data_IF_921684371508
#
_entry.id   IF_921684371508
#
_cell.length_a   1.000
_cell.length_b   1.000
_cell.length_c   1.000
_cell.angle_alpha   90.00
_cell.angle_beta   90.00
_cell.angle_gamma   90.00
#
_symmetry.space_group_name_H-M   'P 1'
#
loop_
_entity.id
_entity.type
_entity.pdbx_description
1 polymer ?
#
# COMPACT_ATOMS: atom_id res chain seq x y z
N UNK A 1 -19.46 18.59 -23.24
CA UNK A 1 -19.68 18.73 -21.74
C UNK A 1 -19.25 18.78 -20.93
N UNK A 2 -19.44 20.25 -19.72
CA UNK A 2 -18.49 20.21 -18.65
C UNK A 2 -19.02 19.63 -17.56
N UNK A 3 -18.36 18.89 -16.92
CA UNK A 3 -18.99 17.90 -16.07
C UNK A 3 -19.33 19.32 -14.97
N UNK A 4 -20.70 18.85 -14.10
CA UNK A 4 -21.77 19.13 -13.27
C UNK A 4 -20.98 19.61 -12.13
N UNK A 5 -20.03 20.96 -11.93
CA UNK A 5 -19.52 20.62 -10.78
C UNK A 5 -20.71 21.21 -9.60
N UNK A 6 -20.60 19.65 -8.73
CA UNK A 6 -21.81 19.98 -7.56
C UNK A 6 -20.77 20.71 -6.41
N UNK A 7 -21.18 21.38 -5.68
CA UNK A 7 -20.88 22.44 -5.10
C UNK A 7 -20.51 21.60 -3.28
N UNK A 8 -19.44 21.98 -2.74
CA UNK A 8 -18.62 21.04 -2.05
C UNK A 8 -19.50 21.37 -0.60
N UNK A 9 -20.01 20.04 0.37
CA UNK A 9 -20.39 19.87 1.04
C UNK A 9 -19.89 19.54 2.27
N UNK A 10 -20.27 20.05 3.97
CA UNK A 10 -19.20 19.79 4.75
C UNK A 10 -20.10 19.08 4.93
N UNK A 11 -18.87 18.23 6.01
CA UNK A 11 -18.82 16.88 7.14
C UNK A 11 -19.71 17.03 8.30
N UNK A 12 -20.53 16.14 8.19
CA UNK A 12 -21.47 16.34 9.37
C UNK A 12 -20.41 15.80 10.79
N UNK A 13 -19.63 15.53 10.68
CA UNK A 13 -18.84 14.86 11.84
C UNK A 13 -17.72 16.03 12.07
N UNK A 14 -17.13 16.81 11.12
CA UNK A 14 -15.74 17.48 11.26
C UNK A 14 -16.03 18.86 10.92
N UNK A 15 -17.00 19.61 11.20
CA UNK A 15 -17.57 20.87 10.92
C UNK A 15 -17.49 22.11 11.79
N UNK A 16 -16.04 21.54 13.17
CA UNK A 16 -16.29 22.66 14.67
C UNK A 16 -16.07 24.09 13.48
N UNK A 17 -16.23 25.02 14.42
CA UNK A 17 -15.82 26.52 14.30
C UNK A 17 -14.61 26.72 14.50
N UNK A 18 -14.19 26.30 15.58
CA UNK A 18 -12.72 26.62 16.08
C UNK A 18 -11.73 25.96 15.27
N UNK A 19 -12.17 25.37 14.37
CA UNK A 19 -11.24 23.88 12.95
C UNK A 19 -10.32 25.12 12.59
N UNK A 20 -8.67 24.82 12.67
CA UNK A 20 -7.74 25.83 11.73
C UNK A 20 -7.57 25.22 10.37
N UNK A 21 -7.83 23.93 9.97
CA UNK A 21 -7.50 23.90 8.56
C UNK A 21 -8.69 22.77 8.02
N UNK A 22 -8.71 22.92 6.80
CA UNK A 22 -9.59 22.24 5.77
C UNK A 22 -9.40 21.93 4.64
N UNK A 23 -9.75 20.10 4.69
CA UNK A 23 -9.39 19.17 3.77
C UNK A 23 -10.41 19.08 2.70
N UNK A 24 -10.22 18.87 1.65
CA UNK A 24 -11.23 18.97 0.45
C UNK A 24 -11.28 17.18 -0.17
N UNK A 25 -12.08 16.34 0.46
CA UNK A 25 -11.86 14.68 -0.44
C UNK A 25 -12.02 14.66 -1.60
N UNK A 26 -11.85 13.81 -2.78
CA UNK A 26 -12.07 13.94 -3.94
C UNK A 26 -13.78 13.83 -5.02
N UNK A 27 -14.48 13.79 -4.06
CA UNK A 27 -15.88 13.54 -3.92
C UNK A 27 -16.87 14.85 -3.29
N UNK A 28 -15.77 16.16 -3.12
CA UNK A 28 -16.00 17.39 -2.78
C UNK A 28 -16.46 17.51 -1.66
N UNK A 29 -16.29 16.72 -0.27
CA UNK A 29 -16.51 16.84 0.65
C UNK A 29 -15.73 17.77 1.50
N UNK A 30 -15.90 18.47 2.64
CA UNK A 30 -15.14 19.61 3.04
C UNK A 30 -14.96 18.84 4.91
N UNK A 31 -13.94 18.84 5.09
CA UNK A 31 -13.40 18.43 6.78
C UNK A 31 -13.16 19.52 7.27
N UNK A 32 -13.76 19.76 8.37
CA UNK A 32 -12.43 21.14 9.37
C UNK A 32 -12.00 20.13 10.42
N UNK A 33 -10.89 20.61 10.21
CA UNK A 33 -9.95 19.71 11.15
C UNK A 33 -9.32 20.87 11.71
N UNK A 34 -8.63 19.53 13.40
CA UNK A 34 -7.49 20.65 13.75
C UNK A 34 -6.22 20.18 13.73
N UNK A 35 -5.20 21.44 13.18
CA UNK A 35 -3.47 20.65 13.41
C UNK A 35 -2.63 19.89 14.56
N UNK A 36 -3.33 20.38 16.08
CA UNK A 36 -2.74 19.53 16.80
C UNK A 36 -3.09 18.51 16.96
N UNK A 37 -4.36 17.97 16.63
CA UNK A 37 -4.56 16.76 16.67
C UNK A 37 -3.54 15.98 15.06
N UNK A 38 -3.45 16.60 14.07
CA UNK A 38 -2.78 16.07 12.97
C UNK A 38 -1.18 15.94 13.56
N UNK A 39 -0.82 17.18 14.03
CA UNK A 39 1.11 16.63 14.52
C UNK A 39 0.70 16.00 15.81
N UNK A 40 0.24 15.35 16.23
CA UNK A 40 -0.62 14.51 17.10
C UNK A 40 -0.33 12.85 16.98
N UNK A 41 -1.23 12.51 15.87
CA UNK A 41 -1.20 11.29 15.11
C UNK A 41 -0.82 10.70 14.34
N UNK A 42 -0.05 11.65 13.48
CA UNK A 42 0.33 11.67 11.84
C UNK A 42 1.81 12.23 11.36
N UNK A 43 2.41 11.47 10.91
CA UNK A 43 3.84 11.94 10.30
C UNK A 43 3.18 13.06 8.92
N UNK A 44 2.27 11.98 8.20
CA UNK A 44 2.26 13.30 6.82
C UNK A 44 1.84 14.77 6.88
N UNK A 45 1.00 15.30 7.72
CA UNK A 45 0.50 16.58 7.69
C UNK A 45 1.17 17.46 8.51
N UNK A 46 2.67 17.03 8.68
CA UNK A 46 3.36 18.16 9.06
C UNK A 46 3.81 19.40 8.63
N UNK A 47 3.23 20.61 9.76
CA UNK A 47 3.05 22.15 8.32
C UNK A 47 4.29 22.25 8.54
N UNK A 48 4.82 22.81 7.09
CA UNK A 48 5.94 23.81 7.22
C UNK A 48 5.52 24.64 7.44
N UNK A 49 7.08 25.19 7.93
CA UNK A 49 6.71 26.67 9.34
C UNK A 49 6.32 27.57 8.09
N UNK A 50 5.72 27.96 7.27
CA UNK A 50 4.38 29.00 6.80
C UNK A 50 3.39 28.93 7.09
N UNK A 51 2.99 29.60 8.05
CA UNK A 51 1.37 29.21 8.82
C UNK A 51 0.65 29.59 6.97
N UNK A 52 -0.02 28.00 7.29
CA UNK A 52 -1.43 28.34 6.20
C UNK A 52 -2.23 29.30 6.70
N UNK A 53 -2.53 29.80 5.30
CA UNK A 53 -3.81 31.11 5.40
C UNK A 53 -5.16 30.58 5.94
N UNK A 54 -5.77 30.90 7.41
CA UNK A 54 -7.08 30.44 7.86
C UNK A 54 -8.14 30.11 6.90
N UNK A 55 -7.92 30.34 5.38
CA UNK A 55 -8.73 29.64 4.41
C UNK A 55 -7.93 28.98 2.93
N UNK A 56 -7.22 28.07 3.67
CA UNK A 56 -6.43 27.04 2.61
C UNK A 56 -7.82 26.12 2.75
N UNK A 57 -7.89 25.60 1.76
CA UNK A 57 -8.04 24.15 1.49
C UNK A 57 -7.34 23.12 0.90
N UNK A 58 -7.16 22.13 1.61
CA UNK A 58 -6.19 21.08 1.27
C UNK A 58 -7.04 20.31 0.59
N UNK A 59 -6.70 20.08 -1.22
CA UNK A 59 -7.32 18.78 -1.61
C UNK A 59 -6.22 17.45 -1.65
N UNK A 60 -7.20 16.13 -1.08
CA UNK A 60 -7.06 15.05 -1.32
C UNK A 60 -7.70 13.94 -2.20
N UNK A 61 -7.05 12.61 -2.50
CA UNK A 61 -7.50 11.92 -3.27
C UNK A 61 -8.32 10.73 -3.09
N UNK A 62 -8.56 10.58 -2.06
CA UNK A 62 -9.41 9.49 -1.05
C UNK A 62 -10.85 10.06 -0.96
N UNK A 63 -11.43 9.42 -0.91
CA UNK A 63 -13.62 9.75 -0.95
C UNK A 63 -13.55 10.11 0.66
N UNK A 64 -14.42 11.20 0.85
CA UNK A 64 -15.23 11.23 2.05
C UNK A 64 -15.41 10.10 3.28
N UNK A 65 -15.28 9.17 2.86
CA UNK A 65 -15.87 7.94 3.65
C UNK A 65 -14.96 7.33 4.26
N UNK A 66 -13.69 7.11 3.37
CA UNK A 66 -11.94 7.05 3.47
C UNK A 66 -11.48 7.92 4.68
N UNK A 67 -11.89 9.40 4.32
CA UNK A 67 -11.32 10.12 4.71
C UNK A 67 -12.23 10.76 6.21
N UNK A 68 -13.56 10.63 6.66
CA UNK A 68 -14.00 10.19 7.67
C UNK A 68 -13.73 9.44 8.51
N UNK A 69 -13.48 7.44 8.26
CA UNK A 69 -13.25 6.94 8.80
C UNK A 69 -11.22 7.40 9.27
N UNK A 70 -10.39 7.93 8.49
CA UNK A 70 -9.27 8.24 9.10
C UNK A 70 -9.11 9.35 9.69
N UNK A 71 -10.09 10.38 9.48
CA UNK A 71 -9.93 11.27 10.74
C UNK A 71 -10.79 11.17 12.03
N UNK A 72 -11.62 9.69 12.48
CA UNK A 72 -12.06 9.10 13.39
C UNK A 72 -10.76 8.50 13.85
N UNK A 73 -9.37 8.16 13.73
CA UNK A 73 -8.31 7.55 14.64
C UNK A 73 -7.81 8.83 14.72
N UNK A 74 -7.83 9.89 14.15
CA UNK A 74 -6.67 10.92 14.91
C UNK A 74 -7.11 11.99 16.20
N UNK A 75 -8.64 11.61 15.90
CA UNK A 75 -9.70 12.32 17.93
C UNK A 75 -9.50 11.64 18.65
N UNK A 76 -9.56 11.97 19.94
CA UNK A 76 -9.44 11.26 20.71
C UNK A 76 -10.84 10.97 21.04
N UNK A 77 -11.49 9.82 20.44
CA UNK A 77 -12.56 9.60 20.60
C UNK A 77 -12.28 7.96 20.42
N UNK A 78 -13.83 7.71 21.07
CA UNK A 78 -13.97 5.84 20.21
C UNK A 78 -13.42 5.68 19.20
N UNK A 79 -12.77 4.72 18.58
CA UNK A 79 -12.45 4.21 17.59
C UNK A 79 -13.27 3.67 16.93
N UNK A 80 -13.64 3.33 14.88
CA UNK A 80 -14.76 3.36 14.24
C UNK A 80 -14.32 1.44 14.34
N UNK A 81 -15.54 0.77 14.40
CA UNK A 81 -15.35 -0.69 14.59
C UNK A 81 -15.40 -0.75 13.24
N UNK A 82 -13.99 -1.78 12.89
CA UNK A 82 -13.51 -2.11 11.35
C UNK A 82 -14.47 -3.35 10.72
N UNK A 83 -15.49 -4.28 12.17
CA UNK A 83 -15.75 -5.52 11.71
C UNK A 83 -17.27 -5.83 10.99
N UNK A 84 -17.51 -4.29 10.77
CA UNK A 84 -19.22 -3.72 10.12
C UNK A 84 -18.40 -3.46 8.90
N UNK A 85 -17.35 -2.79 8.31
CA UNK A 85 -16.95 -2.31 7.61
C UNK A 85 -16.99 -3.31 6.37
N UNK A 86 -17.50 -3.01 4.64
CA UNK A 86 -17.14 -3.71 3.89
C UNK A 86 -15.67 -3.77 3.51
N UNK A 87 -15.26 -4.81 2.97
CA UNK A 87 -13.70 -4.92 3.17
C UNK A 87 -13.00 -3.72 1.72
N UNK A 88 -14.08 -3.68 1.09
CA UNK A 88 -13.22 -2.66 -0.47
C UNK A 88 -13.13 -1.03 0.14
N UNK A 89 -14.09 -0.76 1.29
CA UNK A 89 -14.07 0.79 1.94
C UNK A 89 -12.41 0.30 3.33
N UNK A 90 -12.30 -0.82 4.00
CA UNK A 90 -11.03 -0.92 4.37
C UNK A 90 -10.00 -0.92 3.51
N UNK A 91 -10.07 -1.42 3.10
CA UNK A 91 -9.01 -1.70 1.58
C UNK A 91 -8.53 -0.21 1.49
N UNK A 92 -9.59 0.61 1.21
CA UNK A 92 -8.99 2.22 0.78
C UNK A 92 -8.88 2.67 1.84
N UNK A 93 -9.40 2.83 3.66
CA UNK A 93 -8.61 3.49 4.97
C UNK A 93 -7.39 2.38 4.90
N UNK A 94 -7.13 1.57 4.57
CA UNK A 94 -5.95 0.78 4.71
C UNK A 94 -4.65 1.26 4.33
N UNK A 95 -4.65 1.72 2.81
CA UNK A 95 -4.13 2.78 1.97
C UNK A 95 -3.80 4.09 2.63
N UNK A 96 -4.62 4.30 2.75
CA UNK A 96 -5.69 5.66 3.36
C UNK A 96 -4.32 6.27 4.67
N UNK A 97 -4.27 5.38 5.64
CA UNK A 97 -3.68 5.05 6.66
C UNK A 97 -2.25 4.92 6.42
N UNK A 98 -1.71 4.00 5.48
CA UNK A 98 -0.04 3.75 5.34
C UNK A 98 0.50 5.54 4.43
N UNK A 99 -0.13 6.27 3.72
CA UNK A 99 -0.40 7.25 3.05
C UNK A 99 0.17 8.29 4.02
N UNK A 100 -0.37 8.49 4.82
CA UNK A 100 -0.51 9.88 5.75
C UNK A 100 -0.21 9.23 7.17
N UNK A 101 0.19 7.88 7.34
CA UNK A 101 0.99 7.37 8.82
C UNK A 101 0.21 7.65 9.95
N UNK A 102 -1.09 7.35 9.82
CA UNK A 102 -1.66 6.86 11.19
C UNK A 102 -1.58 6.03 11.62
N UNK A 103 -0.87 5.66 12.37
CA UNK A 103 0.10 4.39 13.02
C UNK A 103 -1.09 3.77 13.76
N UNK A 104 -2.17 3.96 14.55
CA UNK A 104 -3.41 3.56 14.83
C UNK A 104 -4.50 2.97 13.94
N UNK A 105 -4.25 3.44 13.02
CA UNK A 105 -5.32 2.87 11.78
C UNK A 105 -4.36 1.90 10.79
N UNK A 106 -3.39 1.78 11.03
CA UNK A 106 -2.56 1.21 10.17
C UNK A 106 -2.14 -0.22 10.88
N UNK A 107 -2.25 -0.35 12.30
CA UNK A 107 -2.05 -1.35 13.20
C UNK A 107 -3.38 -2.49 12.95
N UNK A 108 -4.65 -1.90 12.96
CA UNK A 108 -6.08 -2.67 13.25
C UNK A 108 -6.53 -2.74 11.49
N UNK A 109 -5.98 -1.67 10.39
CA UNK A 109 -6.28 -1.85 9.41
C UNK A 109 -5.43 -3.67 8.90
N UNK A 110 -4.04 -3.30 9.06
CA UNK A 110 -2.93 -4.50 8.92
C UNK A 110 -4.13 -6.09 9.65
N UNK A 111 -4.24 -5.83 10.72
CA UNK A 111 -5.06 -7.17 11.19
C UNK A 111 -6.08 -7.60 10.53
N UNK A 112 -7.02 -6.02 10.34
CA UNK A 112 -8.12 -6.72 9.69
C UNK A 112 -8.04 -7.54 8.07
N UNK A 113 -6.71 -6.98 7.45
CA UNK A 113 -6.17 -7.37 6.26
C UNK A 113 -6.01 -8.96 6.25
N UNK A 114 -5.06 -9.32 7.35
CA UNK A 114 -4.95 -10.49 8.13
C UNK A 114 -6.15 -11.35 8.34
N UNK A 115 -6.98 -10.85 8.54
CA UNK A 115 -8.23 -11.54 8.80
C UNK A 115 -9.11 -12.24 7.34
N UNK A 116 -8.69 -11.43 6.35
CA UNK A 116 -9.32 -11.14 4.88
C UNK A 116 -8.99 -12.13 3.66
N UNK A 117 -7.57 -12.03 4.00
CA UNK A 117 -6.46 -12.86 2.99
C UNK A 117 -7.37 -14.04 2.41
N UNK A 118 -7.95 -14.55 3.25
CA UNK A 118 -8.81 -15.93 2.59
C UNK A 118 -9.69 -15.61 1.74
N UNK A 119 -10.89 -14.51 1.63
CA UNK A 119 -11.63 -14.32 1.01
C UNK A 119 -11.15 -13.28 -0.14
N UNK A 120 -10.35 -12.45 0.22
CA UNK A 120 -9.62 -11.48 -0.77
C UNK A 120 -7.96 -11.44 -0.84
N UNK A 121 -7.45 -12.36 -1.81
CA UNK A 121 -6.40 -12.93 -1.63
C UNK A 121 -5.21 -11.79 -2.13
N UNK A 122 -5.43 -11.45 -3.34
CA UNK A 122 -5.11 -10.78 -4.22
C UNK A 122 -4.73 -9.28 -3.82
N UNK A 123 -5.67 -8.64 -3.46
CA UNK A 123 -6.26 -7.20 -2.93
C UNK A 123 -5.58 -7.36 -1.70
N UNK A 124 -5.16 -8.05 -0.73
CA UNK A 124 -4.19 -8.23 1.07
C UNK A 124 -2.86 -8.58 0.33
N UNK A 125 -2.70 -9.30 -0.96
CA UNK A 125 -1.33 -9.48 -1.68
C UNK A 125 -0.70 -8.57 -1.96
N UNK A 126 -1.59 -7.54 -2.69
CA UNK A 126 -1.00 -6.51 -3.36
C UNK A 126 -0.97 -5.05 -2.02
N UNK A 127 -1.78 -5.31 -1.38
CA UNK A 127 -1.46 -4.49 0.16
C UNK A 127 -0.42 -4.57 0.67
N UNK A 128 0.07 -5.78 1.19
CA UNK A 128 1.00 -6.73 1.84
C UNK A 128 2.64 -6.21 1.62
N UNK A 129 2.52 -6.34 -0.18
CA UNK A 129 3.34 -6.18 -1.31
C UNK A 129 4.14 -4.45 -1.60
N UNK A 130 3.05 -3.80 -1.68
CA UNK A 130 3.29 -2.21 -0.96
C UNK A 130 3.83 -1.83 0.06
N UNK A 131 3.28 -2.55 1.38
CA UNK A 131 3.36 -1.96 2.76
C UNK A 131 5.04 -2.48 3.26
N UNK A 132 4.97 -3.56 2.90
CA UNK A 132 6.18 -4.82 3.11
C UNK A 132 5.56 -5.65 4.43
N UNK A 133 4.52 -6.06 3.68
CA UNK A 133 4.29 -6.91 5.01
C UNK A 133 4.44 -8.55 4.72
N UNK A 134 5.55 -8.91 5.27
CA UNK A 134 6.07 -10.39 4.60
C UNK A 134 4.92 -11.19 4.94
N UNK A 135 4.79 -11.90 5.98
CA UNK A 135 4.61 -12.95 6.28
C UNK A 135 3.04 -12.74 6.27
N UNK A 136 2.27 -11.52 6.14
CA UNK A 136 0.50 -10.95 5.24
C UNK A 136 1.01 -11.64 3.67
N UNK A 137 1.92 -11.49 2.64
CA UNK A 137 2.68 -11.57 1.65
C UNK A 137 2.13 -13.32 0.98
N UNK A 138 2.96 -13.84 2.57
CA UNK A 138 3.27 -15.38 2.08
C UNK A 138 2.10 -16.13 2.21
N UNK A 139 1.01 -15.33 2.94
CA UNK A 139 -0.42 -15.88 3.11
C UNK A 139 -1.06 -15.94 2.33
N UNK A 140 -1.21 -14.47 1.91
CA UNK A 140 -2.31 -14.39 0.43
C UNK A 140 -1.89 -14.56 -0.50
N UNK A 141 -0.28 -14.71 -1.04
CA UNK A 141 0.25 -15.40 -2.11
C UNK A 141 0.06 -16.74 -1.95
N UNK A 142 -0.12 -17.53 -1.41
CA UNK A 142 -0.37 -18.97 -1.20
C UNK A 142 -1.92 -19.36 -1.11
N UNK A 143 -2.52 -18.42 -0.49
CA UNK A 143 -4.35 -18.57 -1.08
C UNK A 143 -4.31 -17.75 -2.62
N UNK A 144 -3.85 -17.10 -3.42
CA UNK A 144 -4.26 -16.62 -4.67
C UNK A 144 -3.45 -17.84 -5.79
N UNK A 145 -2.46 -18.38 -4.95
CA UNK A 145 -2.30 -19.46 -6.13
C UNK A 145 -3.00 -20.88 -6.02
N UNK A 146 -3.84 -20.94 -4.97
CA UNK A 146 -4.86 -22.11 -5.05
C UNK A 146 -5.99 -21.36 -5.89
N UNK A 147 -6.07 -20.01 -6.44
CA UNK A 147 -7.17 -19.67 -7.49
C UNK A 147 -6.39 -19.65 -9.02
N UNK A 148 -7.36 -19.64 -9.59
CA UNK A 148 -7.26 -19.90 -11.15
C UNK A 148 -6.51 -18.84 -11.81
N UNK A 149 -5.75 -19.19 -13.13
CA UNK A 149 -4.98 -17.96 -13.83
C UNK A 149 -5.22 -17.10 -13.92
N UNK A 150 -6.60 -17.37 -14.60
CA UNK A 150 -7.43 -16.15 -15.32
C UNK A 150 -7.80 -15.23 -14.25
N UNK A 151 -8.14 -15.82 -12.58
CA UNK A 151 -8.56 -14.73 -11.64
C UNK A 151 -7.44 -13.38 -11.73
N UNK A 152 -5.96 -14.63 -11.58
CA UNK A 152 -5.13 -13.33 -11.12
C UNK A 152 -4.53 -12.43 -12.01
N UNK A 153 -5.09 -12.78 -13.47
CA UNK A 153 -5.06 -12.15 -14.58
C UNK A 153 -5.59 -11.13 -14.31
N UNK A 154 -7.16 -11.01 -14.02
CA UNK A 154 -8.44 -10.05 -14.08
C UNK A 154 -7.56 -8.92 -12.83
N UNK A 155 -7.30 -9.36 -11.96
CA UNK A 155 -6.90 -8.64 -10.77
C UNK A 155 -5.58 -7.84 -10.30
N UNK A 156 -4.28 -8.86 -10.88
CA UNK A 156 -3.19 -7.97 -10.99
C UNK A 156 -2.76 -7.12 -11.97
N UNK A 157 -1.96 -6.01 -11.79
CA UNK A 157 -1.22 -5.44 -12.60
C UNK A 157 -0.27 -6.53 -13.71
N UNK A 158 -0.46 -6.16 -14.92
CA UNK A 158 0.38 -7.01 -15.53
C UNK A 158 1.78 -7.27 -15.76
N UNK A 159 2.64 -6.09 -14.79
CA UNK A 159 4.48 -6.46 -14.15
C UNK A 159 3.88 -7.98 -12.89
N UNK A 160 2.91 -7.47 -12.16
CA UNK A 160 2.76 -8.04 -10.70
C UNK A 160 2.36 -9.36 -11.33
N UNK A 161 1.05 -9.80 -12.71
CA UNK A 161 0.91 -10.99 -12.77
C UNK A 161 2.10 -11.92 -13.35
N UNK A 162 3.10 -10.87 -14.48
CA UNK A 162 4.29 -11.93 -14.87
C UNK A 162 4.94 -12.20 -13.56
N UNK A 163 5.26 -11.59 -12.58
CA UNK A 163 5.98 -11.79 -11.40
C UNK A 163 5.12 -13.41 -10.58
N UNK A 164 4.06 -13.13 -10.60
CA UNK A 164 3.13 -14.05 -10.57
C UNK A 164 2.94 -15.69 -10.91
N UNK A 165 2.70 -15.45 -11.95
CA UNK A 165 3.05 -16.25 -13.02
C UNK A 165 4.58 -17.47 -13.01
N UNK A 166 5.58 -16.25 -13.04
CA UNK A 166 6.81 -16.49 -12.43
C UNK A 166 7.17 -17.86 -11.45
N UNK A 167 6.54 -17.44 -10.49
CA UNK A 167 6.31 -17.57 -9.48
C UNK A 167 5.66 -19.45 -8.86
N UNK A 168 4.53 -19.03 -9.04
CA UNK A 168 3.68 -20.07 -9.79
C UNK A 168 4.39 -21.17 -10.39
N UNK A 169 4.89 -21.02 -11.34
CA UNK A 169 5.95 -22.19 -12.50
C UNK A 169 7.12 -22.94 -12.28
N UNK A 170 7.77 -21.76 -11.10
CA UNK A 170 8.83 -22.09 -10.34
C UNK A 170 8.75 -22.98 -9.43
N UNK A 171 8.32 -22.37 -8.97
CA UNK A 171 8.25 -22.40 -7.34
C UNK A 171 6.82 -23.65 -6.51
N UNK A 172 6.41 -24.42 -7.72
CA UNK A 172 5.84 -25.93 -7.35
C UNK A 172 5.90 -26.69 -6.82
N UNK A 173 6.52 -27.52 -6.12
CA UNK A 173 6.89 -28.58 -5.85
C UNK A 173 6.69 -30.16 -6.88
N UNK A 174 4.95 -29.76 -7.27
CA UNK A 174 4.41 -30.52 -7.89
C UNK A 174 4.71 -30.61 -9.65
N UNK A 175 5.28 -29.42 -10.36
CA UNK A 175 6.07 -29.82 -11.56
C UNK A 175 7.79 -30.21 -11.33
N UNK A 176 8.36 -30.60 -10.44
CA UNK A 176 9.59 -31.35 -10.05
C UNK A 176 9.63 -32.69 -10.49
N UNK A 177 8.80 -33.13 -12.04
CA UNK A 177 9.22 -34.39 -12.47
C UNK A 177 10.33 -34.31 -13.41
N UNK A 178 11.38 -33.44 -13.68
CA UNK A 178 11.71 -33.49 -14.59
C UNK A 178 13.27 -32.84 -14.05
N UNK A 179 13.81 -33.09 -12.80
CA UNK A 179 15.59 -33.31 -12.90
C UNK A 179 16.19 -31.76 -12.49
N UNK A 180 15.47 -30.92 -12.13
CA UNK A 180 15.88 -29.60 -11.90
C UNK A 180 16.22 -29.44 -10.62
N UNK A 181 17.27 -29.59 -9.70
CA UNK A 181 17.80 -29.95 -8.40
C UNK A 181 17.54 -28.08 -8.05
N UNK A 182 17.06 -28.03 -6.80
CA UNK A 182 17.19 -26.35 -6.30
C UNK A 182 18.02 -26.24 -6.17
N UNK A 183 18.64 -24.84 -6.26
CA UNK A 183 19.00 -24.06 -5.50
C UNK A 183 18.89 -24.03 -4.24
N UNK A 184 19.85 -24.57 -3.55
CA UNK A 184 19.45 -24.34 -1.90
C UNK A 184 18.29 -23.00 -1.52
N UNK A 185 17.75 -22.81 -0.64
CA UNK A 185 16.91 -22.07 0.00
C UNK A 185 18.22 -21.25 1.18
N UNK A 186 19.36 -20.51 0.24
CA UNK A 186 20.07 -19.85 1.86
C UNK A 186 20.25 -18.45 1.17
N UNK A 187 19.16 -17.59 0.66
CA UNK A 187 19.50 -16.49 0.15
C UNK A 187 17.40 -15.82 0.30
N UNK A 188 17.48 -15.56 1.58
CA UNK A 188 15.60 -14.57 1.66
C UNK A 188 15.91 -13.22 0.80
N UNK A 189 15.67 -13.39 -0.31
CA UNK A 189 16.05 -12.12 -1.07
C UNK A 189 14.36 -11.01 -0.79
N UNK A 190 14.69 -10.05 0.14
CA UNK A 190 13.83 -8.70 0.42
C UNK A 190 13.14 -8.83 -0.73
N UNK A 191 12.07 -8.08 -0.38
CA UNK A 191 11.24 -6.95 -1.54
C UNK A 191 12.01 -6.25 -2.63
N UNK A 192 13.01 -5.55 -1.91
CA UNK A 192 14.21 -4.04 -2.31
C UNK A 192 14.48 -4.73 -3.16
N UNK A 193 14.95 -6.36 -3.94
CA UNK A 193 16.30 -6.85 -4.43
C UNK A 193 15.72 -7.38 -5.96
N UNK A 194 13.73 -7.58 -5.86
CA UNK A 194 13.47 -7.89 -6.92
C UNK A 194 13.33 -7.40 -8.14
N UNK A 195 13.81 -5.53 -7.88
CA UNK A 195 13.88 -4.51 -9.11
C UNK A 195 14.65 -4.43 -9.48
N UNK A 196 15.99 -4.97 -9.24
CA UNK A 196 17.66 -4.56 -10.10
C UNK A 196 17.98 -6.16 -10.32
N UNK A 197 17.76 -7.10 -9.82
CA UNK A 197 18.74 -8.06 -10.46
C UNK A 197 18.24 -9.20 -11.87
N UNK A 198 16.63 -9.01 -11.91
CA UNK A 198 15.97 -9.22 -13.12
C UNK A 198 15.99 -8.98 -14.14
N UNK A 199 16.62 -7.33 -14.02
CA UNK A 199 16.80 -6.78 -15.31
C UNK A 199 18.03 -7.15 -15.96
N UNK A 200 19.60 -6.87 -14.78
CA UNK A 200 20.63 -7.20 -15.09
C UNK A 200 21.16 -8.87 -15.40
N UNK A 201 20.44 -9.52 -15.21
CA UNK A 201 20.71 -10.69 -15.96
C UNK A 201 20.20 -10.51 -17.82
N UNK A 202 19.37 -9.82 -18.21
CA UNK A 202 18.91 -9.72 -19.17
C UNK A 202 19.75 -8.76 -20.25
N UNK A 203 20.59 -8.09 -19.63
CA UNK A 203 21.23 -7.59 -21.09
C UNK A 203 23.18 -7.86 -20.33
N UNK A 204 23.23 -8.98 -20.12
CA UNK A 204 24.13 -10.32 -20.02
C UNK A 204 24.58 -10.81 -21.50
N UNK A 205 24.30 -9.60 -22.63
CA UNK A 205 24.85 -10.80 -24.06
C UNK A 205 25.78 -9.86 -25.16
N UNK A 206 26.20 -8.99 -24.39
CA UNK A 206 27.62 -8.18 -24.76
C UNK A 206 29.13 -8.47 -24.51
N UNK A 207 30.10 -8.75 -25.47
CA UNK A 207 31.35 -9.14 -25.30
C UNK A 207 32.54 -8.10 -24.43
N UNK A 208 33.29 -8.65 -23.88
CA UNK A 208 34.63 -8.14 -23.42
C UNK A 208 35.04 -7.00 -24.19
N UNK A 209 35.83 -6.25 -23.37
CA UNK A 209 36.97 -5.09 -23.92
C UNK A 209 38.00 -5.17 -22.74
N UNK A 210 38.91 -5.54 -22.05
CA UNK A 210 40.53 -5.02 -21.58
C UNK A 210 40.12 -4.41 -20.13
N UNK A 211 41.07 -4.26 -19.42
CA UNK A 211 41.49 -5.26 -19.08
C UNK A 211 41.86 -5.22 -16.91
N UNK A 212 42.43 -6.32 -16.60
CA UNK A 212 42.75 -6.35 -15.02
C UNK A 212 44.03 -5.35 -14.66
N UNK A 213 43.94 -4.87 -14.15
CA UNK A 213 44.90 -4.37 -12.98
C UNK A 213 44.90 -3.47 -12.20
N UNK A 214 44.50 -3.38 -10.60
CA UNK A 214 45.42 -3.72 -9.68
C UNK A 214 44.15 -4.49 -8.54
N UNK A 215 44.48 -5.18 -8.20
CA UNK A 215 44.45 -6.28 -6.27
C UNK A 215 45.52 -5.78 -6.10
N UNK A 216 45.72 -4.76 -5.23
CA UNK A 216 47.05 -5.19 -4.42
C UNK A 216 47.28 -3.70 -3.72
N UNK A 217 47.27 -3.23 -2.23
CA UNK A 217 47.59 -3.80 -1.17
C UNK A 217 47.10 -3.06 0.23
N UNK A 218 47.11 -3.65 1.21
CA UNK A 218 47.56 -3.18 2.05
C UNK A 218 46.57 -2.25 3.13
N UNK A 219 46.76 -2.57 4.09
CA UNK A 219 46.21 -1.95 5.75
C UNK A 219 45.24 -1.29 5.62
#
# INVERSE_FOLDING_TARGET
MLPDIQPDQLSDRFACVDADVTFRSCNGILFKVHHKNLDTHTEAFASPPTVPSQNEIISLTEDSDTVDLLFQYIYPRRQPNLKIIEFAQLAKLAEAAEKYQVYAAIDICNVRMGEAFAEHPFEVMMYALRHGYKDLMDNSERKALELSPTAAFECLPLHTYVAWELMDTFFRPDTMLNGWTCLQPSTVISPKYLRINMIRKRLGGFSALYPRSLLQSHY
#
